data_IF_238274113415
#
_entry.id   IF_238274113415
#
_cell.length_a   1.000
_cell.length_b   1.000
_cell.length_c   1.000
_cell.angle_alpha   90.00
_cell.angle_beta   90.00
_cell.angle_gamma   90.00
#
_symmetry.space_group_name_H-M   'P 1'
#
loop_
_entity.id
_entity.type
_entity.pdbx_description
1 polymer ?
#
# COMPACT_ATOMS: atom_id res chain seq x y z
N UNK A 1 24.07 -70.41 -7.14
CA UNK A 1 25.57 -69.20 -7.75
C UNK A 1 24.10 -68.46 -8.54
N UNK A 2 24.15 -67.21 -7.50
CA UNK A 2 24.37 -65.97 -8.74
C UNK A 2 23.01 -65.67 -9.37
N UNK A 3 21.97 -65.39 -8.97
CA UNK A 3 21.03 -64.50 -9.70
C UNK A 3 20.18 -63.82 -8.94
N UNK A 4 20.41 -63.46 -8.25
CA UNK A 4 20.36 -62.25 -6.66
C UNK A 4 21.18 -61.36 -7.17
N UNK A 5 20.43 -59.82 -7.20
CA UNK A 5 21.66 -58.72 -8.03
C UNK A 5 21.55 -58.29 -9.09
N UNK A 6 20.28 -58.38 -9.83
CA UNK A 6 20.12 -56.96 -10.87
C UNK A 6 19.34 -55.81 -11.18
N UNK A 7 19.37 -54.99 -10.18
CA UNK A 7 20.39 -53.77 -10.33
C UNK A 7 19.37 -52.45 -10.70
N UNK A 8 18.80 -51.59 -9.85
CA UNK A 8 18.71 -50.47 -10.84
C UNK A 8 17.04 -50.16 -11.26
N UNK A 9 16.17 -49.07 -10.80
CA UNK A 9 16.60 -47.60 -10.34
C UNK A 9 15.49 -47.25 -9.30
N UNK A 10 15.82 -46.26 -8.19
CA UNK A 10 14.94 -45.83 -8.20
C UNK A 10 14.72 -44.76 -8.91
N UNK A 11 13.23 -44.74 -8.82
CA UNK A 11 12.66 -43.85 -10.51
C UNK A 11 11.96 -42.99 -9.84
N UNK A 12 12.72 -42.02 -8.69
CA UNK A 12 11.78 -40.93 -8.36
C UNK A 12 11.60 -39.62 -9.37
N UNK A 13 10.38 -39.86 -9.61
CA UNK A 13 10.17 -38.68 -10.74
C UNK A 13 10.19 -37.67 -9.83
N UNK A 14 11.47 -36.85 -10.36
CA UNK A 14 11.23 -35.32 -9.82
C UNK A 14 9.90 -34.48 -10.20
N UNK A 15 9.63 -34.50 -9.04
CA UNK A 15 8.34 -33.18 -9.47
C UNK A 15 9.28 -31.71 -9.10
N UNK A 16 9.61 -31.54 -10.32
CA UNK A 16 10.17 -30.13 -10.56
C UNK A 16 8.87 -28.74 -10.39
N UNK A 17 8.77 -28.27 -8.96
CA UNK A 17 8.22 -27.73 -8.54
C UNK A 17 8.87 -26.23 -9.08
N UNK A 18 8.41 -25.98 -10.30
CA UNK A 18 9.03 -24.44 -11.22
C UNK A 18 7.96 -23.55 -10.30
N UNK A 19 8.59 -22.52 -10.01
CA UNK A 19 7.73 -21.50 -9.76
C UNK A 19 7.09 -21.14 -10.93
N UNK A 20 5.99 -20.81 -11.07
CA UNK A 20 4.99 -20.27 -11.73
C UNK A 20 5.16 -18.81 -11.57
N UNK A 21 6.15 -18.15 -11.81
CA UNK A 21 5.80 -16.74 -11.37
C UNK A 21 4.86 -16.05 -12.57
N UNK A 22 3.64 -16.62 -12.31
CA UNK A 22 2.70 -15.65 -12.49
C UNK A 22 2.49 -13.71 -12.00
N UNK A 23 2.98 -13.19 -13.10
CA UNK A 23 3.31 -11.66 -13.71
C UNK A 23 2.33 -11.10 -12.55
N UNK A 24 1.77 -10.91 -10.91
CA UNK A 24 1.10 -10.13 -10.97
C UNK A 24 0.66 -9.08 -11.63
N UNK A 25 -0.61 -8.64 -12.61
CA UNK A 25 -0.77 -7.86 -13.07
C UNK A 25 -0.32 -6.73 -12.72
N UNK A 26 -0.14 -5.53 -13.55
CA UNK A 26 0.85 -4.25 -12.65
C UNK A 26 0.75 -4.20 -11.30
N UNK A 27 2.09 -4.28 -10.76
CA UNK A 27 1.38 -4.33 -9.01
C UNK A 27 1.52 -3.10 -8.97
N UNK A 28 0.75 -2.87 -7.75
CA UNK A 28 1.00 -1.15 -7.65
C UNK A 28 2.32 -1.02 -6.78
N UNK A 29 3.37 -0.46 -7.32
CA UNK A 29 4.57 0.06 -6.45
C UNK A 29 4.54 1.14 -5.81
N UNK A 30 5.60 0.86 -4.86
CA UNK A 30 5.81 2.19 -3.66
C UNK A 30 5.72 3.46 -4.01
N UNK A 31 6.33 3.68 -5.07
CA UNK A 31 6.15 5.34 -6.11
C UNK A 31 4.83 5.47 -6.22
N UNK A 32 3.79 4.49 -6.60
CA UNK A 32 2.31 5.06 -6.89
C UNK A 32 1.57 5.23 -5.85
N UNK A 33 2.31 4.81 -4.72
CA UNK A 33 1.54 4.68 -3.10
C UNK A 33 2.15 6.07 -2.66
N UNK A 34 3.13 6.37 -3.07
CA UNK A 34 3.91 8.19 -2.46
C UNK A 34 3.25 9.12 -3.04
N UNK A 35 3.48 8.55 -4.55
CA UNK A 35 2.54 9.88 -5.35
C UNK A 35 0.78 9.99 -4.84
N UNK A 36 0.49 8.76 -4.81
CA UNK A 36 -1.31 9.33 -4.59
C UNK A 36 -0.73 9.98 -3.05
N UNK A 37 -0.24 9.63 -1.87
CA UNK A 37 0.14 10.67 -0.82
C UNK A 37 0.47 11.54 -0.78
N UNK A 38 1.82 12.14 -1.96
CA UNK A 38 1.69 13.53 -2.17
C UNK A 38 0.16 14.52 -3.02
N UNK A 39 -0.37 13.58 -3.62
CA UNK A 39 -1.58 14.11 -4.21
C UNK A 39 -2.83 14.56 -2.95
N UNK A 40 -2.64 13.52 -1.97
CA UNK A 40 -3.49 13.93 -0.21
C UNK A 40 -3.27 15.16 -0.09
N UNK A 41 -1.51 15.26 -0.20
CA UNK A 41 -0.96 16.48 1.05
C UNK A 41 -1.31 17.79 0.49
N UNK A 42 -1.31 17.79 -1.15
CA UNK A 42 -1.77 18.96 -1.65
C UNK A 42 -3.43 19.52 -1.56
N UNK A 43 -3.79 18.60 -1.94
CA UNK A 43 -5.55 18.54 -1.37
C UNK A 43 -6.04 19.24 -0.19
N UNK A 44 -5.45 17.95 0.92
CA UNK A 44 -5.25 18.70 2.35
C UNK A 44 -4.98 19.95 2.79
N UNK A 45 -3.99 20.62 2.24
CA UNK A 45 -3.43 21.73 2.12
C UNK A 45 -3.92 22.84 1.32
N UNK A 46 -4.65 22.55 0.47
CA UNK A 46 -5.61 23.43 -0.69
C UNK A 46 -7.15 23.85 0.72
N UNK A 47 -7.46 22.58 0.81
CA UNK A 47 -8.87 22.35 1.69
C UNK A 47 -8.82 23.12 2.50
N UNK A 48 -7.32 23.19 3.81
CA UNK A 48 -7.69 23.91 4.89
C UNK A 48 -7.07 25.39 4.90
N UNK A 49 -6.30 25.78 3.84
CA UNK A 49 -6.18 27.27 3.35
C UNK A 49 -7.53 27.50 2.85
N UNK A 50 -8.08 27.21 2.39
CA UNK A 50 -9.06 27.74 1.45
C UNK A 50 -10.28 27.93 2.59
N UNK A 51 -10.47 26.54 3.44
CA UNK A 51 -11.29 26.70 4.67
C UNK A 51 -11.10 27.74 5.68
N UNK A 52 -9.70 28.11 6.06
CA UNK A 52 -9.41 29.32 6.80
C UNK A 52 -9.66 30.49 6.29
N UNK A 53 -9.56 30.92 5.08
CA UNK A 53 -9.94 32.12 4.41
C UNK A 53 -11.46 32.26 4.47
N UNK A 54 -12.02 31.43 3.76
CA UNK A 54 -13.43 31.76 4.15
C UNK A 54 -14.62 31.98 5.63
N UNK A 55 -14.11 30.72 6.71
CA UNK A 55 -14.46 31.06 7.88
C UNK A 55 -13.05 31.44 8.75
N UNK A 56 -14.33 32.67 9.86
CA UNK A 56 -12.88 33.79 10.71
C UNK A 56 -13.11 32.19 11.69
N UNK A 57 -12.26 33.29 13.19
CA UNK A 57 -12.73 32.77 14.54
C UNK A 57 -13.64 32.80 15.05
N UNK A 58 -14.50 33.31 14.88
CA UNK A 58 -16.36 33.44 15.27
C UNK A 58 -16.89 32.60 14.43
N UNK A 59 -16.62 32.06 13.45
CA UNK A 59 -17.34 30.64 13.01
C UNK A 59 -17.00 29.67 13.39
N UNK A 60 -16.09 29.81 13.55
CA UNK A 60 -15.58 28.42 14.92
C UNK A 60 -15.93 28.18 15.93
N UNK A 61 -15.45 29.48 16.76
CA UNK A 61 -16.40 29.66 18.06
C UNK A 61 -18.04 29.35 18.00
N UNK A 62 -18.66 29.65 16.79
CA UNK A 62 -20.40 29.57 16.63
C UNK A 62 -20.63 28.30 16.33
N UNK A 63 -19.24 27.49 15.71
CA UNK A 63 -19.50 26.30 15.53
C UNK A 63 -19.60 25.06 16.86
N UNK A 64 -18.67 26.05 18.12
CA UNK A 64 -18.43 24.83 19.15
C UNK A 64 -17.46 24.62 19.51
N UNK A 65 -16.44 25.25 18.38
CA UNK A 65 -15.01 24.43 18.11
C UNK A 65 -13.83 25.52 19.68
N UNK A 66 -13.44 24.39 20.19
CA UNK A 66 -11.80 25.76 21.19
C UNK A 66 -11.45 26.17 19.85
N UNK A 67 -10.47 27.20 20.38
CA UNK A 67 -10.03 28.13 19.54
C UNK A 67 -8.56 27.53 18.84
N UNK A 68 -7.96 26.21 19.72
CA UNK A 68 -6.84 25.85 19.41
C UNK A 68 -7.46 25.04 17.62
N UNK A 69 -8.15 24.65 17.60
CA UNK A 69 -8.95 24.11 16.34
C UNK A 69 -8.58 24.83 15.57
N UNK A 70 -8.90 25.94 15.20
CA UNK A 70 -8.39 26.54 13.97
C UNK A 70 -6.89 26.70 14.16
N UNK A 71 -5.78 26.94 14.80
CA UNK A 71 -4.36 27.19 14.77
C UNK A 71 -3.88 26.09 14.33
N UNK A 72 -4.55 24.88 14.85
CA UNK A 72 -3.82 23.60 13.63
C UNK A 72 -4.14 23.35 13.16
N UNK A 73 -5.03 24.03 12.15
CA UNK A 73 -5.54 23.25 10.90
C UNK A 73 -4.33 25.08 9.56
#
# INVERSE_FOLDING_TARGET
MLSQYLAVAFLALGASAVPVHTKRGAAISDIDVLQYALTLEHLENTFYKEALDKFDEDAFKSAGFDPIVRELL
#
